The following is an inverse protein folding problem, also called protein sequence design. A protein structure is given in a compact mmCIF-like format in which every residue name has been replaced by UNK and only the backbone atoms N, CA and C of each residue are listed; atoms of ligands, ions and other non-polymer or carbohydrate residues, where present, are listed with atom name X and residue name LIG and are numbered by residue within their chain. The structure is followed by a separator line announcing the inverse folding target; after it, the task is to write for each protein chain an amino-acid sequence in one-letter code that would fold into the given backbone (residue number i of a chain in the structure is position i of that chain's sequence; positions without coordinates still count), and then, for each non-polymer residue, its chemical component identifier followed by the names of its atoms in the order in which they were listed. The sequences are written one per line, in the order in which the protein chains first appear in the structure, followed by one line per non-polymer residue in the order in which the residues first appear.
data_IF_624351045632
#
_entry.id   IF_624351045632
#
_cell.length_a   1.000
_cell.length_b   1.000
_cell.length_c   1.000
_cell.angle_alpha   90.00
_cell.angle_beta   90.00
_cell.angle_gamma   90.00
#
_symmetry.space_group_name_H-M   'P 1'
#
loop_
_entity.id
_entity.type
_entity.pdbx_description
1 polymer ?
#
# COMPACT_ATOMS: atom_id res chain seq x y z
N UNK A 1 -8.53 0.63 4.44
CA UNK A 1 -9.39 0.03 3.23
C UNK A 1 -7.83 -0.23 1.94
N UNK A 2 -7.78 -1.13 1.86
CA UNK A 2 -6.91 -1.41 0.22
C UNK A 2 -8.29 -1.50 -1.00
N UNK A 3 -7.70 -0.96 -2.09
CA UNK A 3 -8.88 -0.52 -3.20
C UNK A 3 -8.08 -0.34 -4.20
N UNK A 4 -6.83 0.07 -4.26
CA UNK A 4 -6.15 -0.33 -5.66
C UNK A 4 -5.55 -1.07 -6.25
N UNK A 5 -4.46 -2.15 -5.71
CA UNK A 5 -3.98 -3.37 -5.85
C UNK A 5 -3.33 -3.98 -4.56
N UNK A 6 -3.11 -5.69 -5.27
CA UNK A 6 -2.45 -6.29 -4.27
C UNK A 6 -1.43 -7.32 -5.03
N UNK A 7 0.41 -7.07 -4.71
CA UNK A 7 0.94 -8.04 -5.36
C UNK A 7 2.26 -7.49 -4.72
N UNK A 8 3.16 -9.09 -4.42
CA UNK A 8 2.38 -10.60 -4.81
C UNK A 8 1.29 -10.82 -3.98
N UNK A 9 0.21 -11.80 -4.35
CA UNK A 9 0.58 -12.82 -5.26
C UNK A 9 -0.48 -12.69 -6.32
N UNK A 10 0.57 -13.08 -7.64
CA UNK A 10 0.05 -12.86 -9.14
C UNK A 10 -1.97 -13.26 -9.47
N UNK A 11 -2.12 -14.08 -8.61
CA UNK A 11 -3.49 -14.75 -8.62
C UNK A 11 -4.37 -13.14 -8.34
N UNK A 12 -4.08 -12.19 -7.71
CA UNK A 12 -4.72 -11.07 -7.28
C UNK A 12 -4.24 -9.85 -8.35
N UNK A 13 -3.45 -8.95 -8.27
CA UNK A 13 -3.05 -7.67 -9.31
C UNK A 13 -4.17 -6.66 -8.58
N UNK A 14 -4.89 -6.20 -9.86
CA UNK A 14 -5.57 -5.15 -9.57
C UNK A 14 -6.65 -6.11 -8.89
N UNK A 15 -7.33 -5.31 -7.97
CA UNK A 15 -8.42 -6.06 -7.42
C UNK A 15 -9.84 -5.43 -7.36
N UNK A 16 -10.60 -5.88 -7.36
CA UNK A 16 -12.28 -5.19 -7.81
C UNK A 16 -13.18 -5.03 -6.50
N UNK A 17 -12.81 -5.92 -5.53
CA UNK A 17 -13.07 -5.77 -3.96
C UNK A 17 -12.25 -5.50 -3.12
N UNK A 18 -12.75 -4.31 -2.28
CA UNK A 18 -12.20 -3.87 -1.40
C UNK A 18 -11.30 -4.86 -0.30
N UNK A 19 -10.19 -4.84 0.27
CA UNK A 19 -9.79 -5.18 1.15
C UNK A 19 -9.69 -4.71 2.29
N UNK A 20 -10.04 -5.29 3.58
CA UNK A 20 -10.08 -4.61 4.67
C UNK A 20 -8.97 -5.26 5.75
N UNK A 21 -7.67 -4.36 6.14
CA UNK A 21 -6.86 -5.44 6.61
C UNK A 21 -6.75 -4.53 8.16
N UNK A 22 -6.64 -5.13 9.48
CA UNK A 22 -6.18 -4.40 10.69
C UNK A 22 -5.16 -5.05 11.44
N UNK A 23 -4.48 -3.76 11.55
CA UNK A 23 -3.00 -4.32 11.83
C UNK A 23 -2.72 -3.58 13.52
N UNK A 24 -2.35 -3.81 14.34
CA UNK A 24 -1.63 -3.80 15.36
C UNK A 24 -0.59 -4.00 15.81
N UNK A 25 0.20 -2.70 16.24
CA UNK A 25 1.60 -2.73 16.74
C UNK A 25 2.45 -3.32 15.42
N UNK A 26 2.23 -2.62 14.33
CA UNK A 26 2.83 -3.38 12.63
C UNK A 26 2.61 -4.61 12.04
N UNK A 27 2.14 -5.00 12.77
CA UNK A 27 1.57 -6.84 12.30
C UNK A 27 0.11 -6.82 11.74
N UNK A 28 -0.05 -7.36 10.70
CA UNK A 28 -1.70 -7.52 10.21
C UNK A 28 -2.14 -8.72 11.23
N UNK A 29 -3.08 -8.23 12.14
CA UNK A 29 -4.22 -9.37 13.09
C UNK A 29 -4.97 -10.05 12.08
N UNK A 30 -5.90 -9.26 11.53
CA UNK A 30 -6.90 -9.81 10.58
C UNK A 30 -6.90 -9.39 8.73
N UNK A 31 -7.57 -10.13 8.31
CA UNK A 31 -7.69 -9.84 6.46
C UNK A 31 -9.05 -10.33 6.64
N UNK A 32 -9.93 -9.12 5.99
CA UNK A 32 -11.64 -9.20 5.84
C UNK A 32 -11.46 -9.12 4.56
N UNK A 33 -12.77 -9.60 3.89
CA UNK A 33 -12.87 -9.35 2.11
C UNK A 33 -13.80 -10.70 1.86
N UNK A 34 -13.81 -10.14 0.27
CA UNK A 34 -13.89 -11.30 -0.71
C UNK A 34 -13.04 -12.55 -1.16
N UNK A 35 -13.44 -12.32 -2.39
CA UNK A 35 -12.41 -13.16 -3.12
C UNK A 35 -11.17 -12.90 -2.97
N UNK A 36 -10.26 -11.45 -3.06
CA UNK A 36 -8.91 -11.34 -2.89
C UNK A 36 -8.46 -11.62 -2.11
N UNK A 37 -9.19 -11.27 -0.58
CA UNK A 37 -8.91 -11.40 0.68
C UNK A 37 -8.91 -13.43 0.94
N UNK A 38 -9.41 -13.93 0.51
CA UNK A 38 -9.01 -15.33 0.41
C UNK A 38 -7.94 -15.51 0.13
N UNK A 39 -7.71 -15.24 -1.27
CA UNK A 39 -6.08 -15.42 -1.72
C UNK A 39 -5.02 -14.98 -0.90
N UNK A 40 -5.17 -13.83 -0.97
CA UNK A 40 -3.91 -13.04 0.29
C UNK A 40 -3.83 -13.88 1.50
N UNK A 41 -4.60 -14.44 2.45
CA UNK A 41 -4.68 -15.01 3.31
C UNK A 41 -4.12 -16.67 2.80
N UNK A 42 -4.53 -17.13 2.27
CA UNK A 42 -4.28 -18.60 1.62
C UNK A 42 -2.60 -18.65 1.19
N UNK A 43 -2.21 -17.40 0.31
CA UNK A 43 -0.61 -16.94 0.11
C UNK A 43 0.01 -16.76 1.50
N UNK A 44 -0.27 -15.87 2.13
CA UNK A 44 0.07 -15.74 3.56
C UNK A 44 0.70 -16.65 4.09
N UNK A 45 -0.02 -17.35 4.18
CA UNK A 45 -0.23 -19.03 5.06
C UNK A 45 0.79 -19.77 4.59
N UNK A 46 0.85 -20.16 3.38
CA UNK A 46 1.20 -21.11 2.53
C UNK A 46 3.04 -20.66 2.73
N UNK A 47 4.07 -19.56 2.82
CA UNK A 47 4.93 -18.90 2.99
C UNK A 47 5.25 -19.57 4.48
N UNK A 48 4.48 -19.66 5.30
CA UNK A 48 4.80 -20.08 6.99
C UNK A 48 5.75 -19.29 7.01
N UNK A 49 5.44 -17.71 7.64
CA UNK A 49 7.01 -17.12 8.12
C UNK A 49 5.97 -15.76 8.02
N UNK A 50 6.06 -15.75 9.79
CA UNK A 50 5.15 -14.46 10.74
C UNK A 50 5.67 -13.24 9.91
N UNK A 51 6.96 -13.14 9.57
CA UNK A 51 7.68 -11.69 9.29
C UNK A 51 6.86 -11.03 7.83
N UNK A 52 5.92 -12.19 7.17
CA UNK A 52 5.08 -11.79 5.56
C UNK A 52 3.97 -10.97 6.54
N UNK A 53 3.61 -11.16 7.62
CA UNK A 53 2.62 -9.82 8.20
C UNK A 53 2.99 -8.63 8.90
N UNK A 54 4.01 -8.78 8.89
CA UNK A 54 4.72 -7.10 9.03
C UNK A 54 5.11 -6.17 8.48
N UNK A 55 4.47 -4.97 8.55
CA UNK A 55 4.82 -3.52 7.83
C UNK A 55 6.42 -3.65 7.38
N UNK A 56 6.53 -3.54 6.36
CA UNK A 56 8.13 -3.37 5.47
C UNK A 56 8.27 -1.78 5.37
N UNK A 57 7.66 -1.67 4.38
CA UNK A 57 7.84 0.25 4.40
C UNK A 57 6.44 0.90 4.44
N UNK A 58 6.07 2.29 3.98
CA UNK A 58 5.06 2.61 2.83
C UNK A 58 5.54 3.62 2.38
N UNK A 59 4.62 3.65 0.85
CA UNK A 59 5.44 5.16 0.14
C UNK A 59 3.80 5.45 -0.31
N UNK A 60 4.30 6.75 -1.07
CA UNK A 60 3.18 7.84 -1.58
C UNK A 60 3.60 8.05 -3.33
N UNK A 61 2.78 7.86 -3.79
CA UNK A 61 2.50 8.54 -5.66
C UNK A 61 2.52 9.71 -5.45
N UNK A 62 3.87 9.94 -6.22
CA UNK A 62 3.74 11.44 -7.18
C UNK A 62 4.09 11.68 -7.83
N UNK A 63 3.70 10.40 -9.06
CA UNK A 63 3.71 11.18 -10.42
C UNK A 63 2.53 11.03 -11.12
N UNK A 64 2.07 12.31 -11.32
CA UNK A 64 0.82 12.26 -12.20
C UNK A 64 -0.03 12.01 -13.42
N UNK A 65 0.93 11.24 -13.85
CA UNK A 65 0.50 10.19 -14.86
C UNK A 65 0.61 8.56 -14.93
N UNK A 66 0.87 8.06 -13.16
CA UNK A 66 0.97 7.14 -13.26
C UNK A 66 -0.55 6.32 -13.27
N UNK A 67 -0.62 5.56 -13.41
CA UNK A 67 -2.19 4.84 -13.84
C UNK A 67 -2.26 3.60 -12.83
N UNK A 68 -3.20 3.00 -12.78
CA UNK A 68 -3.60 1.53 -12.18
C UNK A 68 -3.79 0.68 -13.34
N UNK A 69 -2.93 -0.04 -13.54
CA UNK A 69 -2.56 -0.72 -15.08
C UNK A 69 -2.34 -2.57 -14.41
N UNK A 70 -2.42 -2.68 -13.39
CA UNK A 70 -2.14 -3.93 -13.72
C UNK A 70 -0.22 -4.60 -13.63
N UNK A 71 0.68 -3.39 -13.54
CA UNK A 71 1.88 -3.30 -13.73
C UNK A 71 2.56 -2.69 -12.24
N UNK A 72 3.18 -3.63 -11.19
CA UNK A 72 3.00 -3.36 -9.69
C UNK A 72 3.62 -2.08 -9.33
N UNK A 73 5.10 -1.57 -10.74
CA UNK A 73 5.87 -0.75 -10.30
C UNK A 73 5.09 0.68 -10.57
N UNK A 74 4.02 0.90 -11.62
CA UNK A 74 3.39 2.15 -11.87
C UNK A 74 2.37 2.09 -11.00
N UNK A 75 1.78 1.00 -10.76
CA UNK A 75 0.75 1.01 -9.63
C UNK A 75 0.98 1.41 -8.18
N UNK A 76 1.84 1.13 -7.91
CA UNK A 76 2.48 1.91 -6.25
C UNK A 76 2.73 3.53 -6.47
N UNK A 77 2.82 3.47 -7.89
CA UNK A 77 2.97 5.61 -7.97
C UNK A 77 2.05 5.99 -8.34
N UNK A 78 0.69 5.40 -8.23
CA UNK A 78 -0.59 6.29 -8.29
C UNK A 78 -0.31 7.28 -7.76
N UNK A 79 -0.70 8.61 -8.25
CA UNK A 79 -0.74 10.29 -7.32
C UNK A 79 -1.70 10.14 -6.46
N UNK A 80 -0.98 10.66 -5.23
CA UNK A 80 -1.18 10.97 -3.96
C UNK A 80 -2.27 9.68 -3.12
N UNK A 81 -2.22 8.43 -4.05
CA UNK A 81 -2.30 6.83 -3.01
C UNK A 81 -1.64 6.72 -2.52
N UNK A 82 -1.39 5.93 -1.43
CA UNK A 82 -0.49 5.43 -0.39
C UNK A 82 -0.07 3.72 0.04
N UNK A 83 1.10 3.46 -0.78
CA UNK A 83 1.37 1.73 -0.69
C UNK A 83 1.86 1.19 0.45
N UNK A 84 1.78 0.21 1.08
CA UNK A 84 2.09 -0.20 2.21
C UNK A 84 3.11 -1.51 1.84
N UNK A 85 4.06 -1.90 1.86
CA UNK A 85 4.71 -3.44 1.72
C UNK A 85 5.02 -3.84 2.87
N UNK A 86 4.49 -5.35 2.95
CA UNK A 86 4.57 -6.18 4.07
C UNK A 86 5.85 -7.41 4.07
N UNK A 87 6.50 -7.98 4.60
CA UNK A 87 7.10 -9.30 4.79
C UNK A 87 8.85 -8.53 4.55
N UNK A 88 9.60 -8.90 3.59
CA UNK A 88 10.78 -8.41 3.02
C UNK A 88 11.34 -7.23 3.53
N UNK A 89 12.04 -7.06 4.24
CA UNK A 89 12.33 -5.84 4.42
C UNK A 89 14.17 -5.40 3.93
N UNK A 90 14.26 -4.39 3.17
CA UNK A 90 15.45 -4.53 3.29
C UNK A 90 16.50 -4.06 4.12
N UNK A 91 17.69 -4.21 4.23
CA UNK A 91 18.68 -4.35 5.46
C UNK A 91 19.23 -2.67 5.49
N UNK A 92 18.66 -1.95 4.45
CA UNK A 92 18.89 -0.33 4.47
C UNK A 92 17.67 0.47 4.95
N UNK A 93 17.09 -0.37 5.51
CA UNK A 93 16.03 0.85 6.13
C UNK A 93 16.43 0.26 7.99
N UNK A 94 17.31 -0.51 8.51
CA UNK A 94 17.39 -0.67 9.75
C UNK A 94 16.47 -1.06 10.28
N UNK A 95 15.58 -1.90 9.79
CA UNK A 95 14.30 -1.96 10.58
C UNK A 95 14.53 -3.65 11.25
N UNK A 96 13.71 -4.12 12.12
CA UNK A 96 13.40 -5.48 12.67
C UNK A 96 13.24 -6.53 12.17
N UNK A 97 12.38 -6.38 11.03
CA UNK A 97 11.95 -7.42 10.23
C UNK A 97 13.05 -8.28 9.29
N UNK A 98 14.56 -8.18 8.52
CA UNK A 98 14.63 -8.53 7.63
C UNK A 98 14.41 -8.96 6.19
N UNK A 99 15.06 -10.08 6.22
CA UNK A 99 14.79 -10.88 4.61
C UNK A 99 13.67 -12.28 5.67
N UNK A 100 12.23 -11.90 4.71
CA UNK A 100 11.44 -12.90 4.81
C UNK A 100 11.05 -13.51 3.53
N UNK A 101 10.27 -14.75 3.58
CA UNK A 101 9.86 -15.45 2.45
C UNK A 101 9.65 -14.81 0.96
N UNK A 102 8.64 -13.40 1.24
CA UNK A 102 8.39 -13.37 0.32
C UNK A 102 8.24 -11.24 0.93
N UNK A 103 7.32 -10.42 -0.65
CA UNK A 103 7.24 -9.25 0.02
C UNK A 103 6.32 -8.94 -0.84
N UNK A 104 5.02 -7.91 -0.24
CA UNK A 104 3.80 -7.84 -0.74
C UNK A 104 3.48 -6.46 -0.37
N UNK A 105 3.15 -5.49 -1.96
CA UNK A 105 2.50 -4.01 -1.95
C UNK A 105 1.36 -4.31 -1.71
N UNK A 106 0.77 -3.44 -0.97
CA UNK A 106 -0.76 -3.06 -0.92
C UNK A 106 -1.55 -1.71 -0.76
N UNK A 107 -2.12 -1.08 -2.27
CA UNK A 107 -2.75 0.67 -2.09
C UNK A 107 -3.74 0.54 -1.50
N UNK A 108 -3.54 2.14 -1.57
CA UNK A 108 -4.95 2.70 -1.16
C UNK A 108 -4.63 3.78 -2.22
N UNK A 109 -5.88 4.02 -2.90
CA UNK A 109 -5.79 5.26 -3.91
C UNK A 109 -6.26 6.50 -3.51
N UNK A 110 -7.10 6.99 -2.80
CA UNK A 110 -7.23 7.93 -2.11
C UNK A 110 -7.58 8.01 -1.01
N UNK A 111 -6.95 8.05 -0.13
CA UNK A 111 -6.50 8.06 1.37
C UNK A 111 -6.65 9.54 1.58
N UNK A 112 -7.26 9.77 3.15
CA UNK A 112 -6.99 10.64 3.66
C UNK A 112 -5.55 10.48 4.56
N UNK A 113 -4.53 11.64 4.32
CA UNK A 113 -3.50 11.40 5.20
C UNK A 113 -3.53 12.42 5.79
N UNK A 114 -3.49 12.09 7.07
CA UNK A 114 -2.64 13.22 8.26
C UNK A 114 -1.43 13.06 8.86
N UNK A 115 -0.71 14.23 8.93
CA UNK A 115 0.80 14.67 9.77
C UNK A 115 0.43 15.15 10.86
N UNK A 116 0.07 14.30 12.42
CA UNK A 116 -0.24 14.86 13.33
C UNK A 116 -1.53 14.99 13.01
N UNK A 117 -2.22 16.06 13.28
CA UNK A 117 -3.59 16.61 12.93
C UNK A 117 -3.51 17.74 12.08
N UNK A 118 -2.58 17.47 10.55
CA UNK A 118 -2.51 18.47 9.94
C UNK A 118 -3.02 17.41 8.83
N UNK A 119 -4.48 17.61 7.69
CA UNK A 119 -4.38 17.26 6.74
C UNK A 119 -3.53 17.37 5.73
N UNK A 120 -3.01 16.49 5.12
CA UNK A 120 -2.02 16.31 4.00
C UNK A 120 -2.58 15.92 2.27
N UNK A 121 -3.13 15.16 2.27
CA UNK A 121 -3.79 14.19 1.11
C UNK A 121 -5.05 14.24 1.26
N UNK A 122 -6.30 14.14 0.64
CA UNK A 122 -7.34 14.08 0.29
C UNK A 122 -7.83 13.51 -0.86
N UNK A 123 -8.92 12.50 -1.57
CA UNK A 123 -9.66 12.45 -2.96
C UNK A 123 -8.39 13.03 -4.17
N UNK A 124 -7.38 12.11 -3.43
CA UNK A 124 -6.38 11.82 -4.87
C UNK A 124 -5.37 13.02 -5.22
N UNK A 125 -5.46 13.82 -4.24
CA UNK A 125 -5.12 15.66 -4.04
C UNK A 125 -3.84 15.87 -3.23
N UNK A 126 -2.95 16.33 -3.09
CA UNK A 126 -2.45 16.95 -2.07
C UNK A 126 -3.44 18.74 -1.80
N UNK A 127 -3.50 18.38 -0.69
CA UNK A 127 -4.28 19.33 0.18
C UNK A 127 -4.08 20.14 1.20
N UNK A 128 -2.25 20.14 1.89
CA UNK A 128 -2.14 21.12 2.43
C UNK A 128 -1.61 22.52 1.86
N UNK A 129 -1.44 23.45 2.78
CA UNK A 129 -1.24 24.95 2.45
C UNK A 129 0.16 24.97 1.50
N UNK A 130 1.12 24.34 1.59
CA UNK A 130 2.27 24.39 0.80
C UNK A 130 2.27 23.73 -0.05
N UNK A 131 1.50 22.54 -0.23
CA UNK A 131 1.75 21.58 -1.37
C UNK A 131 0.59 22.14 -2.22
N UNK A 132 -0.88 22.93 -2.05
CA UNK A 132 -1.74 22.63 -3.04
C UNK A 132 -1.53 23.95 -4.21
N UNK A 133 -0.65 24.24 -4.51
CA UNK A 133 -0.26 25.40 -5.39
C UNK A 133 0.59 24.51 -6.22
N UNK A 134 1.21 23.65 -5.86
CA UNK A 134 2.56 22.77 -6.70
C UNK A 134 1.69 21.60 -7.46
N UNK A 135 0.69 21.09 -6.60
CA UNK A 135 -0.83 20.42 -6.75
C UNK A 135 -1.12 20.67 -8.10
N UNK A 136 -1.83 21.62 -8.16
CA UNK A 136 -2.28 21.71 -9.51
C UNK A 136 -1.57 22.84 -10.53
N UNK A 137 0.06 22.88 -10.06
CA UNK A 137 1.30 22.82 -11.61
C UNK A 137 1.16 21.46 -11.84
N UNK A 138 1.29 20.87 -11.25
CA UNK A 138 1.41 18.86 -11.44
C UNK A 138 0.86 18.57 -12.51
N UNK A 139 -0.81 19.09 -11.81
CA UNK A 139 -1.68 17.88 -12.79
C UNK A 139 -2.02 18.40 -14.26
N UNK A 140 -1.77 19.94 -14.37
CA UNK A 140 -1.81 20.50 -15.56
C UNK A 140 -0.84 19.54 -16.63
#
# INVERSE_FOLDING_TARGET
MIDGFIWPPKEIGLIRNSVKIEIREGKIRRIEGGYEAKILSKWLESLGDERMYYIAHASWGFHPKALLRGIPLEDERVYAGVEFGFGSQSLKFKGKIGLAKAHTDMSILEPEVYYDDVLVARGGKFVHPELADLDKRLRK
#
